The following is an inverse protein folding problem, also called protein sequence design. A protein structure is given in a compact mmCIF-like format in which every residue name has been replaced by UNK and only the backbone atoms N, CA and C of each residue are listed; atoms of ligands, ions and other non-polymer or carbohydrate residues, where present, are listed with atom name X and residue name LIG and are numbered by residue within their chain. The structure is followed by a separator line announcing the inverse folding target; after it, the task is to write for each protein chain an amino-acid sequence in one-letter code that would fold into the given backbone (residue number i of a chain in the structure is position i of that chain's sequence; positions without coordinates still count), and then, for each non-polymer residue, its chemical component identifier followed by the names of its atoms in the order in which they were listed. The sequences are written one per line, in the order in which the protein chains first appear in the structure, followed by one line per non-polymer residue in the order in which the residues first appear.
data_IF_499256137649
#
_entry.id   IF_499256137649
#
_cell.length_a   1.000
_cell.length_b   1.000
_cell.length_c   1.000
_cell.angle_alpha   90.00
_cell.angle_beta   90.00
_cell.angle_gamma   90.00
#
_symmetry.space_group_name_H-M   'P 1'
#
loop_
_entity.id
_entity.type
_entity.pdbx_description
1 polymer ?
#
# COMPACT_ATOMS: atom_id res chain seq x y z
N UNK A 1 -0.61 20.56 -13.40
CA UNK A 1 -2.25 19.94 -13.61
C UNK A 1 -2.77 21.27 -13.60
N UNK A 2 -3.30 21.61 -14.71
CA UNK A 2 -4.24 22.56 -14.30
C UNK A 2 -5.61 22.65 -13.99
N UNK A 3 -6.38 23.65 -13.38
CA UNK A 3 -7.72 23.91 -12.99
C UNK A 3 -8.62 22.93 -14.45
N UNK A 4 -8.33 23.57 -15.43
CA UNK A 4 -8.69 22.91 -16.73
C UNK A 4 -8.84 20.97 -16.80
N UNK A 5 -7.46 20.90 -16.63
CA UNK A 5 -7.22 19.20 -16.78
C UNK A 5 -8.45 18.38 -15.70
N UNK A 6 -8.23 18.76 -14.40
CA UNK A 6 -9.18 18.48 -13.56
C UNK A 6 -10.58 18.80 -13.81
N UNK A 7 -11.09 19.99 -14.28
CA UNK A 7 -12.28 19.94 -14.78
C UNK A 7 -12.93 19.33 -16.06
N UNK A 8 -11.94 18.37 -16.64
CA UNK A 8 -11.97 17.89 -18.22
C UNK A 8 -11.67 16.02 -17.38
N UNK A 9 -11.33 16.25 -16.16
CA UNK A 9 -11.31 14.53 -15.74
C UNK A 9 -12.58 13.85 -15.16
N UNK A 10 -12.98 12.63 -15.21
CA UNK A 10 -14.24 12.31 -14.92
C UNK A 10 -14.33 13.13 -13.64
N UNK A 11 -15.39 12.49 -12.90
CA UNK A 11 -15.73 12.86 -11.38
C UNK A 11 -14.89 11.89 -10.37
N UNK A 12 -15.26 10.57 -10.92
CA UNK A 12 -14.44 9.79 -9.65
C UNK A 12 -13.11 9.88 -9.81
N UNK A 13 -12.42 9.93 -10.97
CA UNK A 13 -10.84 10.40 -10.93
C UNK A 13 -10.49 11.64 -10.07
N UNK A 14 -11.29 12.89 -10.14
CA UNK A 14 -10.85 14.36 -9.54
C UNK A 14 -11.43 14.26 -7.81
N UNK A 15 -12.43 13.07 -7.47
CA UNK A 15 -12.57 13.18 -6.21
C UNK A 15 -12.38 11.86 -5.31
N UNK A 16 -12.12 10.75 -6.05
CA UNK A 16 -11.89 9.21 -4.89
C UNK A 16 -11.24 9.57 -3.70
N UNK A 17 -10.03 10.78 -3.35
CA UNK A 17 -8.87 10.35 -2.98
C UNK A 17 -10.07 11.03 -1.49
N UNK A 18 -10.57 12.05 -1.45
CA UNK A 18 -11.46 12.48 -0.51
C UNK A 18 -12.55 11.45 0.35
N UNK A 19 -13.25 10.07 -0.52
CA UNK A 19 -13.77 9.26 0.25
C UNK A 19 -12.72 8.52 1.16
N UNK A 20 -11.62 8.09 0.61
CA UNK A 20 -10.56 7.53 1.34
C UNK A 20 -10.62 7.62 3.08
N UNK A 21 -10.43 8.23 3.61
CA UNK A 21 -10.13 8.36 5.40
C UNK A 21 -11.39 8.00 6.05
N UNK A 22 -12.63 8.31 5.47
CA UNK A 22 -13.62 7.92 5.85
C UNK A 22 -14.20 6.66 5.73
N UNK A 23 -14.04 6.03 4.71
CA UNK A 23 -14.18 4.87 4.19
C UNK A 23 -13.08 3.53 5.02
N UNK A 24 -11.67 4.29 4.96
CA UNK A 24 -10.56 3.60 5.98
C UNK A 24 -10.77 3.17 7.19
N UNK A 25 -11.85 4.19 7.61
CA UNK A 25 -12.14 4.53 9.51
C UNK A 25 -13.37 3.25 9.64
N UNK A 26 -14.09 3.28 8.69
CA UNK A 26 -15.49 2.61 8.78
C UNK A 26 -14.63 0.85 8.45
N UNK A 27 -13.64 0.81 7.66
CA UNK A 27 -12.87 -0.28 7.73
C UNK A 27 -12.39 -0.87 8.98
N UNK A 28 -11.35 0.16 9.72
CA UNK A 28 -10.97 0.01 10.54
C UNK A 28 -11.77 -0.82 11.94
N UNK A 29 -12.90 -0.06 12.02
CA UNK A 29 -14.27 -0.34 12.74
C UNK A 29 -15.13 -1.64 12.48
N UNK A 30 -14.64 -2.18 11.55
CA UNK A 30 -15.40 -3.44 11.41
C UNK A 30 -15.58 -4.94 12.46
N UNK A 31 -16.35 -5.22 12.88
CA UNK A 31 -15.71 -6.56 13.08
C UNK A 31 -15.60 -7.08 12.76
N UNK A 32 -13.85 -7.66 12.40
CA UNK A 32 -13.68 -8.80 11.46
C UNK A 32 -13.71 -10.27 12.49
N UNK A 33 -13.85 -11.40 11.74
CA UNK A 33 -13.46 -12.61 12.56
C UNK A 33 -12.68 -12.81 12.64
N UNK A 34 -11.86 -13.08 13.47
CA UNK A 34 -10.33 -13.38 13.70
C UNK A 34 -9.99 -14.89 13.81
N UNK A 35 -9.58 -15.50 12.82
CA UNK A 35 -9.27 -16.74 12.85
C UNK A 35 -7.62 -17.33 12.50
N UNK A 36 -6.97 -18.87 12.92
CA UNK A 36 -6.07 -19.25 13.14
C UNK A 36 -4.73 -18.29 13.63
N UNK A 37 -3.95 -18.19 13.26
CA UNK A 37 -2.27 -17.92 13.94
C UNK A 37 -2.72 -16.14 14.20
N UNK A 38 -3.34 -15.49 13.71
CA UNK A 38 -3.12 -14.16 13.60
C UNK A 38 -3.94 -13.76 14.58
N UNK A 39 -4.83 -14.22 15.56
CA UNK A 39 -5.63 -14.71 16.37
C UNK A 39 -4.65 -13.70 18.03
N UNK A 40 -3.57 -14.70 17.76
CA UNK A 40 -2.62 -14.24 19.02
C UNK A 40 -1.59 -13.53 18.68
N UNK A 41 -1.60 -12.23 17.85
CA UNK A 41 -0.90 -11.29 17.22
C UNK A 41 -1.18 -10.58 18.58
N UNK A 42 -0.07 -9.14 18.42
CA UNK A 42 -0.15 -8.76 19.63
C UNK A 42 -1.27 -7.53 19.49
N UNK A 43 -1.60 -6.78 20.10
CA UNK A 43 -3.09 -5.70 20.19
C UNK A 43 -2.14 -5.01 18.59
N UNK A 44 -1.08 -4.18 19.15
CA UNK A 44 -0.36 -3.50 18.15
C UNK A 44 0.08 -3.65 16.83
N UNK A 45 0.19 -5.37 16.58
CA UNK A 45 0.20 -4.92 15.28
C UNK A 45 -1.00 -5.60 14.55
N UNK A 46 -2.37 -5.90 14.94
CA UNK A 46 -3.46 -5.94 14.77
C UNK A 46 -4.47 -4.41 14.33
N UNK A 47 -4.03 -3.26 15.41
CA UNK A 47 -4.16 -2.18 15.07
C UNK A 47 -3.07 -1.70 13.84
N UNK A 48 -2.49 -1.72 13.79
CA UNK A 48 -1.28 -1.74 12.39
C UNK A 48 -1.99 -2.32 11.40
N UNK A 49 -2.04 -3.41 11.56
CA UNK A 49 -2.59 -4.18 10.43
C UNK A 49 -3.96 -3.57 9.59
N UNK A 50 -4.89 -2.91 10.35
CA UNK A 50 -5.79 -2.30 10.19
C UNK A 50 -6.15 -1.08 9.69
N UNK A 51 -4.90 -1.10 10.46
CA UNK A 51 -4.34 0.94 10.06
C UNK A 51 -3.58 1.25 8.72
N UNK A 52 -2.71 0.53 8.20
CA UNK A 52 -2.57 0.75 7.08
C UNK A 52 -3.29 1.29 6.07
N UNK A 53 -4.90 0.70 5.47
CA UNK A 53 -5.34 1.78 4.85
C UNK A 53 -5.50 2.99 4.98
N UNK A 54 -5.56 3.16 6.38
CA UNK A 54 -6.22 4.35 7.02
C UNK A 54 -4.64 4.97 6.76
N UNK A 55 -3.86 4.86 6.90
CA UNK A 55 -2.32 5.83 6.88
C UNK A 55 -2.74 5.88 5.09
N UNK A 56 -2.63 4.74 4.36
CA UNK A 56 -2.33 5.06 2.88
C UNK A 56 -3.10 6.06 2.44
N UNK A 57 -4.46 6.03 2.83
CA UNK A 57 -5.64 7.00 2.34
C UNK A 57 -5.53 8.68 2.70
N UNK A 58 -4.82 8.72 4.22
CA UNK A 58 -4.18 9.92 4.10
C UNK A 58 -3.27 10.39 3.45
N UNK A 59 -2.19 9.76 2.96
CA UNK A 59 -1.23 9.92 2.26
C UNK A 59 -1.60 10.17 0.74
N UNK A 60 -2.84 9.54 0.62
CA UNK A 60 -2.79 10.16 -0.66
C UNK A 60 -4.31 10.92 -0.85
N UNK A 61 -4.64 11.82 -0.02
CA UNK A 61 -5.13 12.52 0.41
C UNK A 61 -4.25 14.13 0.11
N UNK A 62 -2.98 13.91 0.90
CA UNK A 62 -2.02 14.77 1.16
C UNK A 62 -1.55 14.63 -0.87
N UNK A 63 -1.35 14.00 -1.79
CA UNK A 63 -0.80 13.93 -3.00
C UNK A 63 -1.79 14.67 -4.04
N UNK A 64 -3.02 14.17 -3.91
CA UNK A 64 -3.79 14.04 -4.82
C UNK A 64 -4.95 14.62 -4.42
N UNK A 65 -5.67 14.81 -3.14
CA UNK A 65 -6.28 16.25 -2.28
C UNK A 65 -5.80 17.53 -2.21
N UNK A 66 -5.21 17.58 -1.04
CA UNK A 66 -4.32 18.86 -1.51
C UNK A 66 -3.23 18.84 -0.44
N UNK A 67 -2.10 19.76 -0.85
CA UNK A 67 -1.12 19.03 -0.22
C UNK A 67 -0.35 20.20 0.98
N UNK A 68 0.56 20.05 1.43
CA UNK A 68 1.07 20.82 2.58
C UNK A 68 0.96 22.41 2.24
N UNK A 69 0.67 22.90 0.68
CA UNK A 69 0.70 24.57 0.27
C UNK A 69 -0.95 24.73 -0.46
N UNK A 70 -2.01 23.60 0.09
CA UNK A 70 -3.32 24.01 -0.29
C UNK A 70 -3.30 23.11 -1.70
N UNK A 71 -2.23 23.08 -2.85
CA UNK A 71 -2.15 22.85 -4.22
C UNK A 71 -2.90 21.11 -4.12
N UNK A 72 -4.13 21.23 -5.12
CA UNK A 72 -4.73 20.14 -5.48
C UNK A 72 -3.74 19.37 -6.48
N UNK A 73 -4.12 18.19 -6.20
CA UNK A 73 -3.28 17.00 -7.34
C UNK A 73 -2.01 17.58 -7.75
N UNK A 74 -0.39 17.97 -7.00
CA UNK A 74 -0.07 18.27 -6.84
C UNK A 74 1.20 17.48 -7.53
N UNK A 75 1.18 16.31 -6.71
CA UNK A 75 2.38 14.97 -7.08
C UNK A 75 2.31 14.72 -8.82
N UNK A 76 0.66 14.88 -8.94
CA UNK A 76 1.07 14.37 -10.92
C UNK A 76 1.93 14.87 -11.35
N UNK A 77 1.97 16.44 -11.05
CA UNK A 77 2.99 17.66 -11.99
C UNK A 77 4.24 17.29 -11.79
N UNK A 78 4.52 16.84 -10.10
CA UNK A 78 5.76 16.70 -9.68
C UNK A 78 6.20 15.52 -10.34
N UNK A 79 5.90 14.43 -9.93
CA UNK A 79 5.96 13.16 -11.03
C UNK A 79 6.16 13.55 -11.91
N UNK A 80 5.44 14.29 -12.85
CA UNK A 80 5.37 14.21 -14.67
C UNK A 80 7.15 15.18 -14.83
N UNK A 81 6.88 16.21 -13.82
CA UNK A 81 8.22 16.99 -14.21
C UNK A 81 9.69 16.29 -13.95
N UNK A 82 9.88 15.08 -13.05
CA UNK A 82 10.74 14.29 -12.65
C UNK A 82 10.81 13.20 -13.70
N UNK A 83 9.92 12.29 -14.27
CA UNK A 83 9.65 11.54 -15.09
C UNK A 83 10.04 12.14 -16.66
N UNK A 84 8.99 12.93 -16.85
CA UNK A 84 9.62 13.51 -18.57
C UNK A 84 11.16 14.22 -18.48
N UNK A 85 11.71 14.61 -17.54
CA UNK A 85 13.28 14.40 -17.72
C UNK A 85 14.10 13.49 -17.59
N UNK A 86 13.42 12.83 -17.06
CA UNK A 86 14.38 11.36 -16.99
C UNK A 86 14.04 10.05 -18.16
N UNK A 87 12.41 9.87 -18.24
CA UNK A 87 12.69 9.16 -19.38
C UNK A 87 11.40 9.30 -20.34
N UNK A 88 11.05 10.90 -20.77
CA UNK A 88 9.89 11.14 -21.86
C UNK A 88 8.35 10.73 -21.32
N UNK A 89 8.23 10.12 -20.40
CA UNK A 89 6.89 9.24 -19.59
C UNK A 89 6.32 10.45 -18.85
N UNK A 90 4.82 10.12 -19.32
CA UNK A 90 4.08 10.84 -18.33
C UNK A 90 2.92 10.03 -17.49
N UNK A 91 2.21 10.21 -16.29
CA UNK A 91 1.21 9.34 -15.82
C UNK A 91 0.12 10.57 -16.31
N UNK A 92 -1.23 9.96 -16.29
CA UNK A 92 -2.29 10.71 -16.45
C UNK A 92 -3.30 10.38 -14.66
N UNK A 93 -3.94 11.50 -14.85
CA UNK A 93 -5.22 11.43 -13.73
C UNK A 93 -5.89 9.68 -13.68
N UNK A 94 -5.98 9.48 -15.06
CA UNK A 94 -6.83 8.15 -14.76
C UNK A 94 -5.97 6.84 -14.30
N UNK A 95 -4.76 6.67 -14.45
CA UNK A 95 -3.97 5.73 -14.44
C UNK A 95 -3.19 6.03 -12.47
N UNK A 96 -3.17 7.28 -12.29
CA UNK A 96 -3.00 7.30 -10.73
C UNK A 96 -4.37 7.03 -9.85
N UNK A 97 -5.61 7.62 -10.62
CA UNK A 97 -6.77 6.38 -9.74
C UNK A 97 -6.52 5.29 -9.60
N UNK A 98 -6.12 4.58 -10.79
CA UNK A 98 -5.69 3.14 -11.25
C UNK A 98 -4.78 2.66 -10.53
N UNK A 99 -4.08 2.91 -10.19
CA UNK A 99 -2.49 2.75 -9.31
C UNK A 99 -3.62 2.96 -7.38
N UNK A 100 -3.86 3.75 -7.33
CA UNK A 100 -4.52 3.87 -5.57
C UNK A 100 -5.64 3.54 -5.39
N UNK A 101 -6.61 2.91 -6.68
CA UNK A 101 -7.74 2.26 -5.90
C UNK A 101 -7.36 0.82 -5.75
N UNK A 102 -6.88 0.35 -7.03
CA UNK A 102 -6.18 -0.77 -7.10
C UNK A 102 -5.56 -1.56 -6.35
N UNK A 103 -4.02 -0.74 -5.73
CA UNK A 103 -3.09 -1.12 -5.24
C UNK A 103 -3.85 -1.17 -3.52
N UNK A 104 -3.94 -0.17 -3.07
CA UNK A 104 -3.99 0.13 -1.91
C UNK A 104 -5.62 -0.02 -1.52
N UNK A 105 -6.47 0.26 -2.25
CA UNK A 105 -8.26 -0.09 -1.70
C UNK A 105 -8.18 -1.24 -1.65
N UNK A 106 -8.17 -1.86 -3.33
CA UNK A 106 -8.01 -3.25 -3.38
C UNK A 106 -7.20 -4.22 -2.51
N UNK A 107 -5.79 -3.86 -3.15
CA UNK A 107 -4.84 -4.96 -2.46
C UNK A 107 -4.52 -4.77 -1.02
N UNK A 108 -4.80 -3.44 -0.03
CA UNK A 108 -4.51 -3.82 0.94
C UNK A 108 -6.03 -3.98 1.87
N UNK A 109 -7.17 -4.14 1.26
CA UNK A 109 -8.23 -4.55 1.89
C UNK A 109 -8.25 -5.41 1.51
N UNK A 110 -7.84 -6.32 0.63
CA UNK A 110 -7.96 -7.84 0.26
C UNK A 110 -6.14 -8.49 1.22
N UNK A 111 -5.39 -7.84 1.71
CA UNK A 111 -4.00 -8.05 2.50
C UNK A 111 -4.69 -8.12 4.14
N UNK A 112 -5.70 -7.61 4.39
CA UNK A 112 -6.33 -7.20 5.66
C UNK A 112 -6.54 -8.61 5.73
N UNK A 113 -8.02 -8.97 5.13
CA UNK A 113 -8.94 -10.12 5.12
C UNK A 113 -7.81 -11.14 5.06
N UNK A 114 -6.87 -11.29 4.25
CA UNK A 114 -6.14 -12.51 4.34
C UNK A 114 -5.35 -12.41 5.55
N UNK A 115 -4.98 -11.51 6.23
CA UNK A 115 -4.53 -11.77 8.13
C UNK A 115 -5.53 -12.37 8.42
N UNK A 116 -6.73 -10.88 8.77
CA UNK A 116 -7.81 -11.51 9.72
C UNK A 116 -8.95 -12.79 9.78
N UNK A 117 -9.41 -13.04 8.23
CA UNK A 117 -9.86 -13.78 8.28
C UNK A 117 -8.98 -15.50 7.52
N UNK A 118 -7.48 -15.62 7.21
CA UNK A 118 -7.12 -16.86 6.90
C UNK A 118 -5.94 -16.44 7.80
N UNK A 119 -5.45 -15.93 8.98
CA UNK A 119 -4.54 -16.35 8.99
C UNK A 119 -2.90 -16.00 8.80
N UNK A 120 -2.83 -15.18 7.58
CA UNK A 120 -1.95 -15.14 6.52
C UNK A 120 -1.68 -13.67 6.32
N UNK A 121 -0.67 -13.37 7.36
CA UNK A 121 -0.05 -11.77 7.73
C UNK A 121 1.04 -11.51 6.42
N UNK A 122 1.36 -12.38 5.78
CA UNK A 122 2.18 -11.81 4.63
C UNK A 122 1.91 -10.98 3.30
N UNK A 123 0.77 -10.77 3.13
CA UNK A 123 0.03 -9.44 2.49
C UNK A 123 0.16 -8.96 3.02
N UNK A 124 0.01 -8.17 4.19
CA UNK A 124 -0.27 -7.09 5.14
C UNK A 124 1.17 -6.02 5.01
N UNK A 125 1.91 -7.78 5.06
CA UNK A 125 3.91 -7.05 5.03
C UNK A 125 4.34 -6.53 4.44
N UNK A 126 3.64 -7.53 2.85
CA UNK A 126 4.21 -6.88 1.74
C UNK A 126 3.58 -5.12 1.55
N UNK A 127 2.72 -5.01 2.34
CA UNK A 127 1.91 -3.64 1.30
C UNK A 127 2.55 -2.40 2.62
N UNK A 128 2.84 -3.17 3.26
CA UNK A 128 3.43 -2.03 4.49
C UNK A 128 4.96 -2.18 3.90
N UNK A 129 5.92 -2.72 3.29
CA UNK A 129 6.91 -2.71 2.56
C UNK A 129 6.66 -2.14 1.65
N UNK A 130 5.63 -1.89 0.48
CA UNK A 130 5.88 -1.27 -0.57
C UNK A 130 5.46 0.46 0.18
N UNK A 131 4.36 0.68 1.23
CA UNK A 131 4.21 1.64 1.70
C UNK A 131 5.89 2.70 2.37
N UNK A 132 6.12 1.76 3.29
CA UNK A 132 7.77 2.29 3.52
C UNK A 132 8.53 2.63 3.06
N UNK A 133 8.27 1.95 1.54
CA UNK A 133 9.30 2.11 0.24
C UNK A 133 9.30 3.08 -0.06
N UNK A 134 7.98 3.59 -0.79
CA UNK A 134 7.15 4.84 -1.24
C UNK A 134 7.74 6.09 -0.26
N UNK A 135 7.41 6.00 1.42
CA UNK A 135 7.74 6.90 2.28
C UNK A 135 9.29 7.39 2.53
N UNK A 136 10.26 6.19 1.84
CA UNK A 136 11.92 6.62 1.96
C UNK A 136 12.08 7.37 0.68
N UNK A 137 11.32 6.76 -0.21
CA UNK A 137 11.29 7.51 -1.56
C UNK A 137 10.86 9.27 -1.65
N UNK A 138 10.08 9.64 -0.86
CA UNK A 138 9.34 10.75 -0.43
C UNK A 138 10.89 11.74 0.38
N UNK A 139 11.12 11.25 1.16
CA UNK A 139 12.18 11.60 2.07
C UNK A 139 13.59 11.74 1.89
N UNK A 140 13.79 10.85 1.24
CA UNK A 140 15.22 10.70 0.42
C UNK A 140 15.29 11.83 -0.56
N UNK A 141 13.99 12.32 -1.21
CA UNK A 141 13.75 13.13 -2.08
C UNK A 141 13.98 14.77 -1.64
N UNK A 142 12.91 14.52 -0.62
CA UNK A 142 13.43 16.08 0.35
C UNK A 142 14.70 15.83 1.13
N UNK A 143 15.68 15.12 1.31
CA UNK A 143 16.90 15.44 1.88
C UNK A 143 17.82 15.60 1.23
N UNK A 144 17.60 15.03 -0.03
CA UNK A 144 18.90 15.37 -1.31
C UNK A 144 18.30 16.55 -2.12
N UNK A 145 17.25 17.22 -1.83
CA UNK A 145 16.94 18.15 -2.75
C UNK A 145 16.38 19.75 -2.45
N UNK A 146 16.46 19.53 -0.62
CA UNK A 146 15.57 20.61 0.14
C UNK A 146 14.87 20.91 -0.17
N UNK A 147 13.71 20.30 -0.91
CA UNK A 147 12.57 20.57 -1.68
C UNK A 147 11.17 19.81 -0.97
N UNK A 148 10.29 20.39 -0.60
CA UNK A 148 8.92 19.84 -0.67
C UNK A 148 8.60 19.04 -1.43
N UNK A 149 8.17 17.81 -1.78
CA UNK A 149 7.25 17.35 -2.90
C UNK A 149 5.67 16.52 -2.40
N UNK A 150 4.66 16.72 -3.11
CA UNK A 150 3.33 15.94 -2.31
C UNK A 150 3.85 15.19 -1.78
N UNK A 151 3.21 14.51 -0.53
CA UNK A 151 2.93 13.40 -0.29
C UNK A 151 4.20 13.35 1.29
N UNK A 152 5.27 13.76 1.32
CA UNK A 152 6.11 14.40 2.34
C UNK A 152 5.97 14.28 3.81
N UNK A 153 4.82 15.19 4.26
CA UNK A 153 4.45 15.39 5.22
C UNK A 153 4.04 13.68 5.87
N UNK A 154 3.21 13.17 5.16
CA UNK A 154 2.44 11.92 5.48
C UNK A 154 3.71 10.37 5.88
N UNK A 155 4.78 11.26 4.58
CA UNK A 155 5.53 9.70 4.13
C UNK A 155 6.41 9.97 5.96
N UNK A 156 6.80 11.00 6.50
CA UNK A 156 7.19 10.56 8.21
C UNK A 156 6.34 9.68 9.09
N UNK A 157 4.94 10.10 9.18
CA UNK A 157 4.27 8.90 9.54
C UNK A 157 4.17 7.66 9.10
N UNK A 158 4.11 7.57 7.81
CA UNK A 158 4.20 6.10 7.31
C UNK A 158 5.44 5.40 7.47
N UNK A 159 6.81 6.04 7.50
CA UNK A 159 7.70 5.51 7.90
C UNK A 159 7.77 4.95 9.67
N UNK A 160 7.52 5.84 9.97
CA UNK A 160 7.61 5.72 11.56
C UNK A 160 6.38 4.53 11.62
N UNK A 161 5.44 4.42 11.20
CA UNK A 161 3.85 2.97 11.90
C UNK A 161 4.48 2.06 10.93
N UNK A 162 5.60 1.78 9.69
CA UNK A 162 6.02 0.75 8.74
C UNK A 162 7.16 0.18 9.43
N UNK A 163 7.94 1.21 10.31
CA UNK A 163 8.82 0.75 10.88
C UNK A 163 8.71 -0.12 12.33
N UNK A 164 7.74 0.41 13.33
CA UNK A 164 7.07 -0.05 14.11
C UNK A 164 6.30 -1.48 13.62
N UNK A 165 5.61 -1.66 12.70
CA UNK A 165 4.78 -2.81 12.18
C UNK A 165 6.04 -4.06 11.81
N UNK A 166 6.98 -3.63 11.42
CA UNK A 166 8.34 -4.64 11.27
C UNK A 166 8.77 -5.40 12.28
N UNK A 167 9.15 -4.00 13.45
CA UNK A 167 9.33 -4.67 14.33
C UNK A 167 8.63 -5.30 15.40
N UNK A 168 7.35 -5.46 15.39
CA UNK A 168 6.17 -6.10 16.26
C UNK A 168 6.31 -7.36 14.99
N UNK A 169 6.36 -6.96 14.04
CA UNK A 169 6.27 -8.18 13.30
C UNK A 169 7.64 -9.37 13.47
N UNK A 170 8.65 -8.83 14.06
CA UNK A 170 9.83 -9.60 13.66
C UNK A 170 9.62 -9.96 14.92
N UNK A 171 9.54 -9.54 16.08
CA UNK A 171 9.26 -9.93 17.56
C UNK A 171 8.58 -11.04 17.61
N UNK A 172 7.08 -10.88 17.43
CA UNK A 172 5.91 -11.52 17.57
C UNK A 172 6.19 -13.02 16.77
N UNK A 173 6.72 -12.73 14.90
CA UNK A 173 5.96 -13.96 14.51
C UNK A 173 7.41 -14.40 13.54
N UNK A 174 8.61 -14.16 14.08
CA UNK A 174 9.90 -14.99 13.80
C UNK A 174 10.89 -14.29 12.75
N UNK A 175 10.62 -13.53 12.13
CA UNK A 175 10.93 -13.55 10.95
C UNK A 175 12.44 -13.70 10.58
N UNK A 176 12.67 -13.69 9.24
CA UNK A 176 13.77 -13.61 9.00
C UNK A 176 14.22 -13.10 8.30
N UNK A 177 15.47 -11.90 8.56
CA UNK A 177 16.21 -10.89 7.85
C UNK A 177 16.17 -10.85 6.50
N UNK A 178 16.30 -11.87 5.58
CA UNK A 178 16.21 -12.21 3.92
C UNK A 178 15.02 -12.17 3.64
N UNK A 179 13.66 -12.30 4.46
CA UNK A 179 12.35 -12.22 4.14
C UNK A 179 11.98 -11.02 4.21
N UNK A 180 12.60 -9.50 5.24
CA UNK A 180 12.76 -8.76 5.21
C UNK A 180 12.45 -7.93 3.83
N UNK A 181 14.28 -8.44 3.31
CA UNK A 181 15.00 -7.76 2.25
C UNK A 181 13.87 -7.91 1.07
N UNK A 182 13.72 -9.32 1.20
CA UNK A 182 12.89 -9.57 -0.37
C UNK A 182 11.36 -9.17 -0.46
N UNK A 183 11.45 -8.98 0.89
CA UNK A 183 9.45 -7.88 0.78
C UNK A 183 9.66 -6.62 0.47
N UNK A 184 10.74 -5.84 1.06
CA UNK A 184 11.19 -4.35 0.74
C UNK A 184 11.53 -4.50 -0.96
N UNK A 185 12.23 -5.26 -1.61
CA UNK A 185 12.68 -5.53 -2.85
C UNK A 185 11.11 -5.34 -3.52
N UNK A 186 10.55 -6.89 -3.49
CA UNK A 186 9.44 -7.17 -4.27
C UNK A 186 8.36 -5.66 -4.04
N UNK A 187 7.90 -5.38 -2.97
CA UNK A 187 6.43 -4.02 -2.42
C UNK A 187 7.69 -2.87 -2.55
N UNK A 188 9.08 -2.93 -2.64
CA UNK A 188 9.08 -1.26 -3.11
C UNK A 188 9.65 -1.57 -4.95
N UNK A 189 11.06 -1.37 -5.11
CA UNK A 189 11.60 -1.21 -6.32
C UNK A 189 10.62 -2.13 -7.31
N UNK A 190 10.08 -3.73 -7.20
CA UNK A 190 9.52 -4.44 -8.41
C UNK A 190 8.37 -4.20 -8.51
N UNK A 191 7.31 -3.51 -7.39
CA UNK A 191 5.70 -3.13 -6.86
C UNK A 191 6.51 -1.69 -8.15
N UNK A 192 6.78 -0.64 -7.80
CA UNK A 192 6.94 0.53 -8.71
C UNK A 192 7.12 0.21 -10.08
N UNK A 193 8.22 -0.64 -10.33
CA UNK A 193 8.44 -1.09 -11.61
C UNK A 193 7.75 -1.82 -12.65
N UNK A 194 7.20 -2.90 -11.92
CA UNK A 194 5.92 -3.19 -12.24
C UNK A 194 4.76 -3.02 -12.42
N UNK A 195 3.86 -2.40 -11.33
CA UNK A 195 2.90 -1.27 -11.08
C UNK A 195 3.08 -0.05 -12.27
N UNK A 196 4.15 0.62 -12.46
CA UNK A 196 3.88 1.64 -12.57
C UNK A 196 4.58 1.61 -13.90
N UNK A 197 5.99 1.74 -14.00
CA UNK A 197 6.97 2.28 -14.82
C UNK A 197 7.15 1.54 -15.97
N UNK A 198 6.72 -0.36 -15.94
CA UNK A 198 6.68 -1.05 -17.04
C UNK A 198 5.48 -0.77 -17.93
N UNK A 199 4.01 -0.75 -17.56
CA UNK A 199 3.02 -0.70 -18.05
C UNK A 199 3.44 0.60 -19.05
N UNK A 200 3.15 1.86 -18.37
CA UNK A 200 4.04 3.27 -18.82
C UNK A 200 4.52 2.91 -20.27
N UNK A 201 6.11 2.42 -19.89
CA UNK A 201 6.82 2.40 -21.15
C UNK A 201 6.22 1.51 -22.15
N UNK A 202 5.62 0.18 -21.80
CA UNK A 202 4.44 -0.43 -22.64
C UNK A 202 3.76 0.75 -23.69
N UNK A 203 3.14 1.47 -22.77
CA UNK A 203 2.22 2.60 -23.60
C UNK A 203 0.93 1.17 -23.83
N UNK A 204 1.04 0.85 -22.61
CA UNK A 204 -1.00 -0.20 -22.15
C UNK A 204 -1.97 0.38 -22.21
N UNK A 205 -3.17 -0.25 -22.69
CA UNK A 205 -4.23 0.49 -22.37
C UNK A 205 -4.76 0.33 -21.10
N UNK A 206 -5.27 1.52 -20.02
CA UNK A 206 -5.98 1.56 -18.83
C UNK A 206 -6.77 0.23 -18.25
N UNK A 207 -7.52 -0.89 -19.38
CA UNK A 207 -7.65 -1.95 -18.66
C UNK A 207 -6.12 -2.87 -18.25
N UNK A 208 -5.54 -2.68 -19.33
CA UNK A 208 -4.19 -3.76 -19.19
C UNK A 208 -3.53 -3.26 -18.27
N UNK A 209 -3.01 -1.57 -18.13
CA UNK A 209 -2.83 -0.99 -17.03
C UNK A 209 -3.47 -1.45 -15.53
N UNK A 210 -4.84 -1.40 -15.46
CA UNK A 210 -5.13 -1.97 -14.12
C UNK A 210 -4.80 -3.41 -13.89
N UNK A 211 -4.66 -4.41 -14.59
CA UNK A 211 -4.34 -5.63 -14.76
C UNK A 211 -2.90 -5.56 -14.25
N UNK A 212 -2.08 -5.08 -14.56
CA UNK A 212 -0.60 -4.98 -13.37
C UNK A 212 -0.68 -4.49 -12.33
N UNK A 213 -1.75 -3.84 -12.01
CA UNK A 213 -1.56 -3.07 -10.27
C UNK A 213 -2.48 -4.23 -9.97
N UNK A 214 -3.57 -5.28 -10.37
CA UNK A 214 -3.74 -6.19 -9.68
C UNK A 214 -2.67 -7.18 -9.51
N UNK A 215 -1.98 -7.52 -10.45
CA UNK A 215 -1.07 -8.67 -10.25
C UNK A 215 0.12 -8.34 -9.07
N UNK A 216 -0.06 -6.70 -9.22
CA UNK A 216 1.26 -6.53 -8.09
C UNK A 216 0.64 -5.95 -6.78
N UNK A 217 -0.61 -6.09 -7.11
CA UNK A 217 -1.06 -5.46 -5.14
C UNK A 217 -1.44 -6.61 -4.88
N UNK A 218 -2.06 -7.74 -5.74
CA UNK A 218 -2.80 -8.93 -4.88
C UNK A 218 -2.35 -10.03 -5.08
N UNK A 219 -1.88 -10.54 -6.83
CA UNK A 219 -1.91 -11.63 -7.08
C UNK A 219 -0.37 -12.55 -6.40
N UNK A 220 0.92 -11.49 -6.83
CA UNK A 220 1.53 -12.01 -6.16
C UNK A 220 2.00 -11.54 -4.20
N UNK A 221 1.40 -10.87 -3.64
CA UNK A 221 1.31 -11.16 -2.27
C UNK A 221 1.10 -12.20 -1.95
N UNK A 222 -0.19 -12.35 -2.14
CA UNK A 222 -1.10 -13.84 -2.44
C UNK A 222 -0.26 -15.26 -2.51
N UNK A 223 0.71 -14.89 -3.65
CA UNK A 223 1.33 -16.14 -4.28
C UNK A 223 2.39 -15.88 -2.84
N UNK A 224 3.30 -15.29 -2.79
CA UNK A 224 4.18 -14.91 -1.24
C UNK A 224 3.79 -16.26 -0.27
N UNK A 225 2.73 -15.04 0.32
CA UNK A 225 1.71 -15.95 1.23
C UNK A 225 1.26 -17.57 1.24
N UNK A 226 1.31 -17.98 -0.24
CA UNK A 226 0.69 -19.31 -0.27
C UNK A 226 2.12 -20.12 -0.30
N UNK A 227 3.31 -19.87 -1.17
CA UNK A 227 4.49 -20.17 -0.76
C UNK A 227 5.32 -20.29 0.81
N UNK A 228 5.56 -19.17 1.07
CA UNK A 228 6.31 -18.87 2.34
C UNK A 228 5.85 -18.89 3.24
N UNK A 229 4.35 -18.95 3.58
CA UNK A 229 3.65 -18.95 5.10
C UNK A 229 3.17 -20.06 5.18
N UNK A 230 3.69 -21.59 6.20
CA UNK A 230 2.76 -22.67 6.28
C UNK A 230 1.88 -22.28 6.85
N UNK A 231 0.71 -23.23 6.73
CA UNK A 231 -1.06 -23.30 6.96
C UNK A 231 -0.50 -23.11 8.48
N UNK A 232 -1.21 -22.57 9.57
CA UNK A 232 -1.52 -22.60 10.54
C UNK A 232 -1.61 -24.23 11.26
N UNK A 233 -0.25 -25.16 11.40
CA UNK A 233 -0.80 -26.33 12.04
C UNK A 233 -2.52 -26.48 12.48
N UNK A 234 -3.53 -27.22 12.43
CA UNK A 234 -4.47 -26.94 13.14
C UNK A 234 -4.12 -28.06 14.20
N UNK A 235 -4.16 -27.35 15.44
CA UNK A 235 -4.01 -27.88 16.69
C UNK A 235 -4.69 -29.45 16.93
N UNK A 236 -3.83 -30.50 17.08
CA UNK A 236 -4.52 -31.34 16.78
C UNK A 236 -5.61 -31.31 18.27
N UNK A 237 -6.62 -31.82 17.37
CA UNK A 237 -8.22 -31.55 18.02
C UNK A 237 -7.94 -32.43 19.89
N UNK A 238 -7.43 -31.15 20.93
CA UNK A 238 -6.98 -32.16 21.83
C UNK A 238 -7.90 -33.63 21.80
N UNK A 239 -7.56 -34.83 22.31
CA UNK A 239 -8.23 -36.04 22.74
C UNK A 239 -9.31 -35.15 23.67
N UNK A 240 -10.71 -35.55 23.30
CA UNK A 240 -11.86 -35.25 24.26
C UNK A 240 -11.42 -36.25 25.66
N UNK A 241 -10.83 -36.09 26.22
CA UNK A 241 -11.24 -37.09 27.51
C UNK A 241 -12.42 -37.61 27.80
N UNK A 242 -12.64 -38.45 27.53
CA UNK A 242 -13.97 -39.38 27.59
C UNK A 242 -14.01 -39.96 29.17
N UNK A 243 -14.04 -39.22 30.20
CA UNK A 243 -14.92 -39.30 31.06
C UNK A 243 -15.80 -39.53 31.55
#
# INVERSE_FOLDING_TARGET
MTAQDLARAAWFDAYWMLLGPLLALLFCALPLPQHGSFQQASPCLRYLTRGLLLVYTIHQLEEHGWDLYGNRYSFISWMNSVMAAKSGLAITVRQVTLVNVLTVWVGEITACLSAEIFGRSLPVAFHWALATANAVVHLSFVAATRTYNPGAGQSVIQFALGACFFSEYFWTRGFSFPLLVLLFVLGGPVGHLGGIVLPLKLGVSDPVFALFQLLVAVALPALLSFLLERPAASEPKGKQKDD
#
